data_IF_656801673507
#
_entry.id   IF_656801673507
#
_cell.length_a   1.000
_cell.length_b   1.000
_cell.length_c   1.000
_cell.angle_alpha   90.00
_cell.angle_beta   90.00
_cell.angle_gamma   90.00
#
_symmetry.space_group_name_H-M   'P 1'
#
loop_
_entity.id
_entity.type
_entity.pdbx_description
1 polymer ?
#
# COMPACT_ATOMS: atom_id res chain seq x y z
N UNK A 1 -53.12 -47.61 -23.17
CA UNK A 1 -51.78 -48.28 -23.04
C UNK A 1 -50.60 -47.65 -23.38
N UNK A 2 -49.53 -47.13 -22.37
CA UNK A 2 -48.18 -47.11 -23.19
C UNK A 2 -47.85 -48.60 -23.50
N UNK A 3 -46.72 -48.76 -24.14
CA UNK A 3 -45.15 -48.23 -23.89
C UNK A 3 -44.47 -48.03 -25.01
N UNK A 4 -43.11 -47.05 -25.45
CA UNK A 4 -42.23 -46.99 -24.64
C UNK A 4 -41.15 -46.04 -24.97
N UNK A 5 -41.51 -44.80 -24.40
CA UNK A 5 -40.26 -43.76 -24.67
C UNK A 5 -39.41 -44.30 -23.51
N UNK A 6 -38.08 -44.83 -24.45
CA UNK A 6 -36.73 -45.26 -23.69
C UNK A 6 -35.27 -45.40 -24.39
N UNK A 7 -35.62 -44.89 -25.46
CA UNK A 7 -34.56 -45.15 -26.55
C UNK A 7 -33.57 -43.64 -26.24
N UNK A 8 -34.24 -42.30 -26.42
CA UNK A 8 -33.65 -41.22 -26.65
C UNK A 8 -33.01 -40.32 -25.18
N UNK A 9 -33.39 -40.79 -24.26
CA UNK A 9 -32.72 -40.24 -22.62
C UNK A 9 -31.44 -40.53 -22.86
N UNK A 10 -30.45 -41.74 -23.39
CA UNK A 10 -29.02 -42.28 -23.10
C UNK A 10 -28.32 -41.59 -24.23
N UNK A 11 -28.81 -40.57 -24.99
CA UNK A 11 -27.50 -40.25 -25.80
C UNK A 11 -27.22 -39.29 -25.40
N UNK A 12 -28.32 -38.46 -25.11
CA UNK A 12 -28.12 -37.03 -24.17
C UNK A 12 -27.56 -36.77 -23.15
N UNK A 13 -27.48 -37.98 -22.32
CA UNK A 13 -26.77 -37.89 -20.98
C UNK A 13 -25.53 -38.15 -20.86
N UNK A 14 -24.46 -39.09 -22.61
CA UNK A 14 -23.57 -39.23 -22.76
C UNK A 14 -22.61 -38.03 -23.34
N UNK A 15 -23.24 -36.83 -24.01
CA UNK A 15 -22.89 -35.94 -24.34
C UNK A 15 -22.44 -34.90 -23.76
N UNK A 16 -22.71 -35.12 -22.83
CA UNK A 16 -22.95 -33.95 -21.27
C UNK A 16 -21.75 -34.65 -20.35
N UNK A 17 -21.46 -35.97 -20.63
CA UNK A 17 -20.27 -36.11 -19.83
C UNK A 17 -18.54 -36.13 -20.43
N UNK A 18 -18.74 -35.67 -21.69
CA UNK A 18 -17.55 -35.46 -22.28
C UNK A 18 -17.13 -34.12 -22.32
N UNK A 19 -17.72 -33.30 -22.03
CA UNK A 19 -17.17 -31.96 -22.63
C UNK A 19 -16.93 -30.93 -21.10
N UNK A 20 -17.22 -31.76 -19.64
CA UNK A 20 -16.49 -31.65 -18.50
C UNK A 20 -15.00 -31.80 -17.73
N UNK A 21 -14.49 -32.60 -19.43
CA UNK A 21 -13.36 -33.52 -18.74
C UNK A 21 -11.82 -32.83 -18.77
N UNK A 22 -12.11 -31.23 -19.61
CA UNK A 22 -10.97 -30.22 -19.48
C UNK A 22 -10.79 -29.10 -19.07
N UNK A 23 -11.50 -29.09 -18.11
CA UNK A 23 -10.79 -28.19 -16.93
C UNK A 23 -9.58 -28.81 -15.84
N UNK A 24 -8.81 -28.77 -16.44
CA UNK A 24 -7.82 -29.35 -15.67
C UNK A 24 -7.48 -28.61 -14.29
N UNK A 25 -6.98 -28.94 -12.84
CA UNK A 25 -6.92 -28.03 -11.86
C UNK A 25 -5.97 -26.75 -12.51
N UNK A 26 -6.73 -25.95 -12.23
CA UNK A 26 -6.06 -24.46 -12.40
C UNK A 26 -5.47 -24.55 -11.05
N UNK A 27 -4.00 -25.15 -11.19
CA UNK A 27 -2.99 -25.07 -10.02
C UNK A 27 -2.93 -23.34 -10.37
N UNK A 28 -3.92 -22.47 -9.63
CA UNK A 28 -3.39 -21.18 -8.91
C UNK A 28 -2.20 -21.31 -7.94
N UNK A 29 -1.40 -21.18 -8.23
CA UNK A 29 -0.02 -21.52 -7.20
C UNK A 29 -0.45 -20.75 -6.77
N UNK A 30 -0.35 -21.00 -5.54
CA UNK A 30 -0.41 -20.11 -4.35
C UNK A 30 0.62 -19.05 -4.32
N UNK A 31 0.30 -17.93 -4.91
CA UNK A 31 1.56 -17.06 -5.11
C UNK A 31 2.17 -16.90 -3.78
N UNK A 32 3.08 -16.95 -3.19
CA UNK A 32 3.62 -16.61 -1.82
C UNK A 32 2.99 -15.60 -1.12
N UNK A 33 2.49 -15.35 -0.02
CA UNK A 33 1.47 -14.57 0.31
C UNK A 33 2.78 -13.32 0.51
N UNK A 34 2.50 -12.05 -0.56
CA UNK A 34 3.15 -11.19 -0.89
C UNK A 34 3.73 -10.31 0.80
N UNK A 35 4.96 -10.06 0.95
CA UNK A 35 5.46 -8.98 2.21
C UNK A 35 4.60 -8.00 2.51
N UNK A 36 4.34 -7.72 3.75
CA UNK A 36 3.97 -6.58 4.22
C UNK A 36 4.50 -5.39 3.33
N UNK A 37 6.11 -5.79 2.73
CA UNK A 37 6.45 -4.43 2.12
C UNK A 37 6.19 -4.38 1.02
N UNK A 38 5.82 -5.26 0.26
CA UNK A 38 5.89 -5.29 -1.21
C UNK A 38 4.16 -5.19 -1.25
N UNK A 39 3.34 -5.22 -0.22
CA UNK A 39 1.96 -4.75 -0.28
C UNK A 39 1.73 -2.86 -0.08
N UNK A 40 2.51 -2.85 0.88
CA UNK A 40 2.96 -0.99 1.28
C UNK A 40 3.38 -0.51 0.05
N UNK A 41 4.42 -1.24 -0.90
CA UNK A 41 4.97 -0.11 -2.47
C UNK A 41 3.90 -0.30 -3.46
N UNK A 42 2.63 -1.62 -3.33
CA UNK A 42 1.69 -1.11 -4.31
C UNK A 42 0.82 -0.60 -4.00
N UNK A 43 0.56 0.11 -2.47
CA UNK A 43 -0.78 0.84 -1.95
C UNK A 43 0.32 2.58 -2.16
N UNK A 44 1.34 2.79 -2.01
CA UNK A 44 1.99 3.70 -2.40
C UNK A 44 1.78 4.37 -3.98
N UNK A 45 2.01 3.21 -4.73
CA UNK A 45 2.00 3.90 -6.16
C UNK A 45 0.80 4.12 -6.47
N UNK A 46 -0.48 3.68 -5.54
CA UNK A 46 -2.11 3.95 -5.64
C UNK A 46 -2.57 5.02 -5.43
N UNK A 47 -1.28 5.55 -4.28
CA UNK A 47 -1.61 6.72 -3.69
C UNK A 47 -2.56 6.80 -1.95
N UNK A 48 -2.84 5.49 -2.04
CA UNK A 48 -3.74 4.59 -0.78
C UNK A 48 -2.18 5.04 0.58
N UNK A 49 -1.96 5.60 0.72
CA UNK A 49 -1.33 6.20 1.79
C UNK A 49 -1.17 5.37 3.73
N UNK A 50 -2.91 5.73 3.75
CA UNK A 50 -3.39 4.76 5.59
C UNK A 50 -3.32 3.32 4.38
N UNK A 51 -3.61 2.69 3.42
CA UNK A 51 -3.00 1.00 3.61
C UNK A 51 -1.73 0.71 3.43
N UNK A 52 -1.12 1.61 2.77
CA UNK A 52 0.61 1.73 2.60
C UNK A 52 0.99 1.82 4.25
N UNK A 53 0.51 2.73 5.21
CA UNK A 53 0.99 2.62 6.41
C UNK A 53 0.69 1.64 7.51
N UNK A 54 -0.21 1.51 6.92
CA UNK A 54 -1.04 -0.27 8.30
C UNK A 54 -0.32 -1.67 7.83
N UNK A 55 0.29 -1.77 6.24
CA UNK A 55 1.15 -2.55 6.10
C UNK A 55 2.37 -2.60 6.22
N UNK A 56 3.18 -1.54 6.21
CA UNK A 56 4.26 -1.45 6.77
C UNK A 56 4.46 -1.37 8.38
N UNK A 57 3.08 -0.61 9.01
CA UNK A 57 3.13 -1.53 10.23
C UNK A 57 2.83 -2.71 11.16
N UNK A 58 2.24 -3.32 10.35
CA UNK A 58 1.96 -4.71 10.49
C UNK A 58 3.30 -5.33 10.24
N UNK A 59 4.07 -5.22 9.14
CA UNK A 59 5.81 -6.15 9.17
C UNK A 59 6.26 -5.36 10.21
N UNK A 60 6.41 -4.18 10.96
CA UNK A 60 7.04 -4.12 12.10
C UNK A 60 6.42 -4.82 13.21
N UNK A 61 5.42 -4.90 13.53
CA UNK A 61 4.68 -5.71 14.49
C UNK A 61 5.22 -7.57 14.10
N UNK A 62 5.45 -8.02 12.92
CA UNK A 62 5.19 -9.07 12.57
C UNK A 62 6.36 -9.41 13.01
N UNK A 63 7.65 -8.92 12.31
CA UNK A 63 9.15 -8.95 12.12
C UNK A 63 9.40 -7.27 12.04
N UNK A 64 9.90 -7.16 13.63
CA UNK A 64 10.62 -5.96 13.93
C UNK A 64 12.13 -5.74 13.52
N UNK A 65 12.50 -4.92 12.70
CA UNK A 65 13.77 -4.60 12.52
C UNK A 65 14.51 -2.98 12.09
N UNK A 66 15.51 -3.05 11.71
CA UNK A 66 16.31 -1.74 11.24
C UNK A 66 15.48 -1.06 9.88
N UNK A 67 15.65 -2.60 9.15
CA UNK A 67 14.85 -2.62 7.51
C UNK A 67 13.44 -2.07 7.88
N UNK A 68 12.75 -2.89 8.61
CA UNK A 68 10.84 -2.31 8.39
C UNK A 68 10.85 -1.19 8.95
N UNK A 69 11.80 -0.42 10.27
CA UNK A 69 11.23 0.61 10.53
C UNK A 69 11.63 1.79 9.94
N UNK A 70 13.02 1.56 9.20
CA UNK A 70 13.21 2.51 8.07
C UNK A 70 12.49 2.79 6.89
N UNK A 71 11.97 1.14 6.26
CA UNK A 71 10.91 1.24 5.41
C UNK A 71 9.57 2.14 6.16
N UNK A 72 9.25 1.79 7.00
CA UNK A 72 7.98 2.52 7.89
C UNK A 72 8.68 4.45 7.56
N UNK A 73 9.29 4.34 8.48
CA UNK A 73 10.06 6.20 7.90
C UNK A 73 9.52 6.75 6.66
N UNK A 74 10.46 5.71 5.52
CA UNK A 74 10.23 6.26 4.36
C UNK A 74 9.05 6.56 3.47
N UNK A 75 7.81 5.47 4.39
CA UNK A 75 6.39 5.62 3.77
C UNK A 75 6.04 7.43 4.36
N UNK A 76 6.54 7.40 5.75
CA UNK A 76 5.82 8.41 6.31
C UNK A 76 6.04 9.71 5.39
N UNK A 77 7.53 9.88 4.94
CA UNK A 77 8.18 10.86 4.42
C UNK A 77 7.66 11.34 2.76
N UNK A 78 7.36 9.78 2.49
CA UNK A 78 6.72 9.78 0.88
C UNK A 78 5.18 9.89 0.96
N UNK A 79 4.39 9.92 2.30
CA UNK A 79 3.14 10.69 2.40
C UNK A 79 3.18 12.16 2.38
N UNK A 80 4.19 12.86 3.22
CA UNK A 80 4.49 14.33 3.18
C UNK A 80 4.75 14.37 1.85
N UNK A 81 5.60 13.85 0.90
CA UNK A 81 5.95 14.16 -0.41
C UNK A 81 4.95 14.17 -1.02
N UNK A 82 3.97 12.85 -1.06
CA UNK A 82 2.57 12.95 -2.09
C UNK A 82 1.83 14.38 -1.61
N UNK A 83 1.40 14.78 -0.21
CA UNK A 83 0.60 15.94 -0.16
C UNK A 83 1.29 17.58 -0.50
N UNK A 84 2.77 17.24 -0.60
CA UNK A 84 2.88 18.58 -1.16
C UNK A 84 2.85 18.56 -2.45
N UNK A 85 3.29 17.03 -3.21
CA UNK A 85 3.00 17.26 -4.48
C UNK A 85 1.14 17.76 -4.74
N UNK A 86 0.14 17.27 -3.80
CA UNK A 86 -0.96 17.47 -4.11
C UNK A 86 -1.37 18.78 -4.03
N UNK A 87 -0.32 19.56 -3.05
CA UNK A 87 -0.91 20.94 -2.39
C UNK A 87 0.30 21.71 -4.21
N UNK A 88 1.05 21.17 -4.57
CA UNK A 88 1.75 22.22 -5.50
C UNK A 88 0.93 21.85 -6.62
N UNK A 89 0.06 20.83 -7.25
CA UNK A 89 -0.88 20.60 -8.61
C UNK A 89 -2.43 21.56 -8.37
N UNK A 90 -2.54 22.20 -6.95
CA UNK A 90 -3.61 22.73 -6.10
C UNK A 90 -4.97 21.56 -6.71
N UNK A 91 -4.43 20.42 -5.83
CA UNK A 91 -5.67 19.24 -5.95
C UNK A 91 -5.69 19.17 -4.40
N UNK A 92 -6.46 20.69 -3.79
CA UNK A 92 -6.58 20.93 -2.53
C UNK A 92 -7.73 19.79 -2.17
N UNK A 93 -8.85 19.59 -2.75
CA UNK A 93 -9.50 18.62 -2.37
C UNK A 93 -9.33 17.07 -1.93
N UNK A 94 -8.49 16.58 -2.70
CA UNK A 94 -7.11 15.65 -2.42
C UNK A 94 -6.70 15.10 -1.45
N UNK A 95 -6.41 16.61 -0.72
CA UNK A 95 -5.38 16.75 0.20
C UNK A 95 -6.51 16.48 1.61
N UNK A 96 -7.27 17.02 1.54
CA UNK A 96 -8.75 16.98 2.25
C UNK A 96 -9.44 15.21 2.53
N UNK A 97 -9.18 14.76 0.88
CA UNK A 97 -9.67 13.42 1.20
C UNK A 97 -9.07 12.16 1.54
N UNK A 98 -7.50 13.01 1.58
CA UNK A 98 -6.39 12.31 2.33
C UNK A 98 -6.44 11.99 3.66
N UNK A 99 -6.85 13.50 4.39
CA UNK A 99 -6.80 13.63 5.99
C UNK A 99 -7.90 12.76 6.19
N UNK A 100 -8.93 12.63 5.47
CA UNK A 100 -10.39 12.21 6.16
C UNK A 100 -9.94 10.43 6.51
N UNK A 101 -9.01 9.93 4.84
CA UNK A 101 -8.97 8.60 4.74
C UNK A 101 -8.06 8.18 6.20
N UNK A 102 -7.23 8.83 6.62
CA UNK A 102 -6.20 8.89 7.25
C UNK A 102 -6.79 9.04 9.26
N UNK A 103 -7.27 9.80 8.88
CA UNK A 103 -8.28 10.22 10.35
C UNK A 103 -9.61 9.45 10.57
N UNK A 104 -10.12 8.41 9.85
CA UNK A 104 -11.20 7.75 9.85
C UNK A 104 -11.10 6.56 11.15
N UNK A 105 -11.20 7.46 12.07
CA UNK A 105 -11.31 6.57 13.74
C UNK A 105 -12.20 8.25 14.07
N UNK A 106 -12.41 9.52 13.74
CA UNK A 106 -12.55 10.34 14.10
C UNK A 106 -13.25 11.21 13.17
N UNK A 107 -14.47 11.21 12.92
CA UNK A 107 -15.54 12.33 11.99
C UNK A 107 -16.15 13.40 13.17
N UNK A 108 -15.25 14.36 12.81
CA UNK A 108 -16.33 16.01 13.07
C UNK A 108 -16.93 16.15 12.37
N UNK A 109 -18.32 16.64 12.38
CA UNK A 109 -18.51 17.63 11.50
C UNK A 109 -17.51 18.95 10.74
N UNK A 110 -17.74 19.27 9.36
CA UNK A 110 -17.14 20.33 9.19
C UNK A 110 -17.74 21.07 7.39
N UNK A 111 -18.51 22.04 8.35
CA UNK A 111 -19.33 23.01 7.25
C UNK A 111 -18.38 24.03 7.30
N UNK A 112 -17.22 24.40 6.93
CA UNK A 112 -16.77 25.69 6.49
C UNK A 112 -16.06 25.25 4.99
N UNK A 113 -15.81 26.26 4.13
CA UNK A 113 -15.32 26.25 2.75
C UNK A 113 -13.83 25.46 2.68
N UNK A 114 -13.70 24.53 1.23
CA UNK A 114 -12.41 23.80 1.31
C UNK A 114 -11.29 23.91 1.28
N UNK A 115 -10.95 25.16 1.06
CA UNK A 115 -9.48 25.94 0.68
C UNK A 115 -8.95 25.92 2.28
N UNK A 116 -9.53 26.54 3.19
CA UNK A 116 -9.49 26.24 4.60
C UNK A 116 -9.11 25.21 5.23
N UNK A 117 -9.77 24.40 4.88
CA UNK A 117 -9.53 22.66 5.65
C UNK A 117 -8.76 22.24 4.91
N UNK A 118 -8.15 22.39 3.64
CA UNK A 118 -8.01 21.49 2.80
C UNK A 118 -5.91 22.29 3.42
N UNK A 119 -5.98 23.01 3.47
CA UNK A 119 -4.78 23.95 4.14
C UNK A 119 -4.57 23.66 5.88
N UNK A 120 -5.63 23.21 6.89
CA UNK A 120 -5.10 22.77 7.77
C UNK A 120 -4.78 21.10 7.65
N UNK A 121 -5.48 20.83 7.07
CA UNK A 121 -5.20 18.99 7.12
C UNK A 121 -4.35 18.75 6.17
N UNK A 122 -3.74 19.49 4.93
CA UNK A 122 -1.88 19.58 4.79
C UNK A 122 -1.37 19.31 5.98
N UNK A 123 -1.23 20.81 7.02
CA UNK A 123 0.01 20.78 8.05
C UNK A 123 -0.52 19.77 9.25
N UNK A 124 -1.85 19.44 9.70
CA UNK A 124 -1.80 18.51 10.51
C UNK A 124 -1.17 17.17 10.39
N UNK A 125 -1.48 16.82 9.01
CA UNK A 125 -0.67 15.10 7.96
C UNK A 125 0.93 15.53 8.01
N UNK A 126 1.22 16.93 8.08
CA UNK A 126 2.80 16.84 7.65
C UNK A 126 3.47 16.76 9.18
N UNK A 127 2.48 17.43 9.81
CA UNK A 127 3.42 17.29 11.84
C UNK A 127 3.34 16.05 12.39
N UNK A 128 1.87 15.37 11.65
CA UNK A 128 1.69 13.97 12.27
C UNK A 128 2.58 13.01 11.89
N UNK A 129 2.77 13.11 10.36
CA UNK A 129 3.92 12.25 9.51
C UNK A 129 5.66 12.49 9.91
N UNK A 130 5.81 13.76 10.67
CA UNK A 130 7.18 14.20 11.04
C UNK A 130 7.15 13.56 12.44
N UNK A 131 6.42 13.53 13.44
CA UNK A 131 6.48 13.07 14.71
C UNK A 131 7.00 11.25 14.63
N UNK A 132 6.02 10.80 13.67
CA UNK A 132 5.78 9.76 13.69
C UNK A 132 6.84 9.19 12.59
N UNK A 133 7.48 9.80 11.94
CA UNK A 133 8.97 9.38 11.00
C UNK A 133 10.41 9.61 12.40
N UNK A 134 10.38 10.55 13.00
CA UNK A 134 11.26 10.60 14.11
C UNK A 134 11.15 9.48 15.06
N UNK A 135 10.27 8.94 15.50
CA UNK A 135 9.71 7.94 16.26
C UNK A 135 10.75 6.58 15.40
N UNK A 136 10.46 6.46 14.46
CA UNK A 136 10.11 5.02 13.76
C UNK A 136 11.80 5.17 13.13
N UNK A 137 12.03 6.44 12.83
CA UNK A 137 13.80 6.99 12.43
C UNK A 137 14.87 6.11 13.63
N UNK A 138 14.33 7.20 14.90
CA UNK A 138 14.65 6.57 16.33
C UNK A 138 15.31 4.76 16.26
N UNK A 139 13.80 4.43 16.61
CA UNK A 139 13.59 3.24 16.22
C UNK A 139 14.40 1.95 15.47
N UNK A 140 15.06 2.41 14.27
CA UNK A 140 15.69 1.80 13.19
C UNK A 140 17.29 2.13 13.72
N UNK A 141 17.56 2.77 13.73
CA UNK A 141 19.24 3.37 14.44
C UNK A 141 19.59 3.02 15.34
N UNK A 142 18.51 2.33 16.47
CA UNK A 142 19.07 1.74 17.33
C UNK A 142 18.70 0.53 17.47
N UNK A 143 18.51 -0.20 16.35
CA UNK A 143 18.62 -1.63 15.89
C UNK A 143 19.95 -2.06 15.15
N UNK A 144 20.04 -0.96 14.42
CA UNK A 144 21.53 -1.13 12.88
C UNK A 144 21.97 0.21 12.54
N UNK A 145 22.25 1.13 13.23
CA UNK A 145 22.65 2.08 12.71
C UNK A 145 23.32 2.37 11.23
N UNK A 146 24.37 0.93 10.81
CA UNK A 146 25.17 1.06 9.54
C UNK A 146 24.30 1.15 8.37
N UNK A 147 23.36 0.32 8.91
CA UNK A 147 22.06 -0.04 7.74
C UNK A 147 21.44 0.59 7.48
N UNK A 148 20.56 1.93 8.54
CA UNK A 148 19.94 2.63 8.59
C UNK A 148 21.08 3.72 7.56
N UNK A 149 22.14 3.97 8.24
CA UNK A 149 23.12 5.48 7.10
C UNK A 149 23.22 5.21 5.70
N UNK A 150 23.09 3.96 5.54
CA UNK A 150 23.42 3.42 4.05
C UNK A 150 21.68 3.48 3.41
N UNK A 151 20.94 3.11 3.40
CA UNK A 151 19.69 2.99 3.27
C UNK A 151 19.60 4.80 3.45
N UNK A 152 19.57 5.04 4.28
CA UNK A 152 19.66 6.79 4.17
C UNK A 152 20.34 8.08 2.84
N UNK A 153 21.31 7.35 2.30
CA UNK A 153 22.05 7.69 1.81
C UNK A 153 21.38 7.34 0.33
N UNK A 154 21.17 5.95 0.19
CA UNK A 154 20.22 5.58 -0.71
C UNK A 154 18.74 6.27 -1.32
N UNK A 155 18.00 6.69 -0.06
CA UNK A 155 16.84 7.76 -0.45
C UNK A 155 17.12 8.93 -0.49
N UNK A 156 18.33 9.76 -0.09
CA UNK A 156 18.82 11.00 -0.33
C UNK A 156 18.74 11.12 -2.12
N UNK A 157 19.74 10.12 -2.32
CA UNK A 157 19.76 9.80 -3.70
C UNK A 157 18.42 9.71 -4.81
N UNK A 158 17.75 8.72 -4.39
CA UNK A 158 16.34 8.53 -4.80
C UNK A 158 15.82 9.53 -5.35
N UNK A 159 15.67 10.63 -4.02
CA UNK A 159 14.86 11.89 -3.89
C UNK A 159 15.49 13.15 -4.84
N UNK A 160 17.11 13.07 -5.10
CA UNK A 160 17.59 13.95 -5.97
C UNK A 160 17.31 13.37 -7.50
N UNK A 161 17.59 12.01 -7.56
CA UNK A 161 17.17 11.90 -9.01
C UNK A 161 15.61 11.72 -9.54
N UNK A 162 14.46 11.88 -8.49
CA UNK A 162 13.15 11.79 -8.93
C UNK A 162 12.60 12.98 -7.81
N UNK A 163 12.58 14.43 -8.43
CA UNK A 163 11.91 15.13 -7.54
C UNK A 163 10.57 15.01 -7.19
N UNK A 164 9.62 14.91 -9.05
CA UNK A 164 8.77 14.72 -8.60
C UNK A 164 7.53 13.74 -8.47
N UNK A 165 8.00 12.33 -8.49
CA UNK A 165 7.34 11.13 -7.97
C UNK A 165 8.18 10.10 -7.06
N UNK A 166 9.09 10.78 -6.68
CA UNK A 166 9.99 9.70 -5.70
C UNK A 166 9.06 8.98 -4.18
N UNK A 167 8.03 9.82 -4.23
CA UNK A 167 7.16 9.28 -2.89
C UNK A 167 6.54 8.25 -3.41
N UNK A 168 5.80 7.93 -4.91
CA UNK A 168 5.11 7.13 -5.65
C UNK A 168 5.62 5.68 -5.16
N UNK A 169 6.96 5.24 -5.08
CA UNK A 169 7.87 3.99 -4.88
C UNK A 169 9.10 4.41 -4.38
N UNK A 170 9.68 3.32 -3.18
CA UNK A 170 10.81 3.45 -3.09
C UNK A 170 11.72 2.75 -3.91
N UNK A 171 13.16 3.56 -2.96
CA UNK A 171 14.90 2.80 -4.54
C UNK A 171 14.33 1.80 -4.84
N UNK A 172 14.76 0.67 -5.92
CA UNK A 172 14.60 -0.19 -6.41
C UNK A 172 15.57 -0.86 -5.69
N UNK A 173 16.53 -0.80 -5.47
CA UNK A 173 17.76 -1.52 -4.39
C UNK A 173 17.35 -2.12 -3.22
N UNK A 174 16.38 -1.82 -2.42
CA UNK A 174 15.26 -1.54 -0.98
C UNK A 174 14.64 -2.90 -1.59
N UNK A 175 15.09 -3.72 -2.14
CA UNK A 175 14.34 -5.61 -2.15
C UNK A 175 13.39 -5.44 -1.30
N UNK A 176 11.83 -5.40 -1.70
CA UNK A 176 10.88 -5.42 -0.83
C UNK A 176 10.67 -7.29 -0.09
N UNK A 177 11.35 -7.91 -0.68
CA UNK A 177 11.46 -9.72 -0.53
C UNK A 177 12.05 -9.86 1.00
N UNK A 178 11.75 -10.47 1.73
CA UNK A 178 12.51 -11.39 3.11
C UNK A 178 13.74 -11.47 2.86
N UNK A 179 15.03 -10.96 3.54
CA UNK A 179 15.75 -11.63 3.30
C UNK A 179 16.13 -13.22 3.55
#
# INVERSE_FOLDING_TARGET
MRPGLSSLSVWAALAFWLTLQWAGPVQVDAAEPSSHLQRAAVFMRAGDYRQAVEACQSEVRDFPSARSYTFLTYVYHALDGYVAHLAGTDQWVRVEQLYLNLAAARTEDLLDPPDVLARIAKEVIQQAVQRQADVTAAMANRLDHALVTRLWQEQTAWRQARPDDWWASAPPQWQWERP
#
